data_IF_550222763346
#
_entry.id   IF_550222763346
#
_cell.length_a   1.000
_cell.length_b   1.000
_cell.length_c   1.000
_cell.angle_alpha   90.00
_cell.angle_beta   90.00
_cell.angle_gamma   90.00
#
_symmetry.space_group_name_H-M   'P 1'
#
loop_
_entity.id
_entity.type
_entity.pdbx_description
1 polymer ?
#
# COMPACT_ATOMS: atom_id res chain seq x y z
N UNK A 1 25.68 13.35 -6.67
CA UNK A 1 25.45 12.26 -5.87
C UNK A 1 23.28 12.34 -6.13
N UNK A 2 22.87 10.73 -6.03
CA UNK A 2 21.99 10.39 -6.05
C UNK A 2 21.18 9.54 -4.87
N UNK A 3 19.98 10.07 -4.86
CA UNK A 3 19.38 9.83 -3.87
C UNK A 3 17.51 9.39 -3.75
N UNK A 4 16.88 9.62 -2.13
CA UNK A 4 15.49 9.36 -2.22
C UNK A 4 15.09 10.02 -1.06
N UNK A 5 13.97 10.69 -1.06
CA UNK A 5 13.72 11.60 -0.10
C UNK A 5 12.77 10.83 0.70
N UNK A 6 13.10 10.70 1.87
CA UNK A 6 12.68 9.88 2.71
C UNK A 6 11.97 10.76 3.89
N UNK A 7 11.94 11.93 4.07
CA UNK A 7 11.17 12.74 4.81
C UNK A 7 10.99 14.36 4.37
N UNK A 8 10.06 14.62 4.67
CA UNK A 8 9.92 16.39 4.38
C UNK A 8 9.53 16.65 5.36
N UNK A 9 9.97 18.01 6.04
CA UNK A 9 9.72 18.78 7.44
C UNK A 9 10.19 20.55 7.23
N UNK A 10 8.84 21.23 7.16
CA UNK A 10 9.42 22.72 7.08
C UNK A 10 10.24 23.21 5.85
N UNK A 11 10.57 22.41 4.59
CA UNK A 11 10.85 23.30 4.00
C UNK A 11 12.28 22.40 3.71
N UNK A 12 12.95 21.61 4.24
CA UNK A 12 13.63 20.42 4.47
C UNK A 12 13.59 19.18 4.20
N UNK A 13 14.19 18.66 3.09
CA UNK A 13 14.23 17.31 3.01
C UNK A 13 15.27 16.75 3.01
N UNK A 14 15.20 15.19 3.51
CA UNK A 14 15.93 14.37 3.92
C UNK A 14 15.92 13.64 2.87
N UNK A 15 17.30 13.00 2.19
CA UNK A 15 17.64 12.14 1.24
C UNK A 15 18.73 11.02 1.78
N UNK A 16 17.73 9.73 1.29
CA UNK A 16 18.65 8.55 1.74
C UNK A 16 19.55 8.33 0.61
N UNK A 17 20.88 8.18 0.71
CA UNK A 17 21.79 8.09 -0.23
C UNK A 17 23.04 6.85 -0.12
N UNK A 18 23.71 6.20 -1.57
CA UNK A 18 24.45 5.23 -0.92
C UNK A 18 25.10 5.20 -0.03
N UNK A 19 25.76 3.95 0.33
CA UNK A 19 26.35 4.53 1.78
C UNK A 19 25.56 4.28 3.05
N UNK A 20 24.34 4.26 3.11
CA UNK A 20 23.04 4.58 3.99
C UNK A 20 23.36 5.81 5.02
N UNK A 21 23.95 7.21 4.08
CA UNK A 21 23.81 8.47 4.60
C UNK A 21 22.79 9.07 4.50
N UNK A 22 22.16 10.41 5.10
CA UNK A 22 21.17 11.07 4.85
C UNK A 22 21.40 12.41 4.80
N UNK A 23 21.13 12.89 4.03
CA UNK A 23 21.74 14.23 3.76
C UNK A 23 20.57 14.98 4.45
N UNK A 24 20.48 16.23 5.06
CA UNK A 24 19.25 16.99 4.92
C UNK A 24 19.84 17.83 3.74
N UNK A 25 18.27 18.12 3.16
CA UNK A 25 18.73 18.37 1.89
C UNK A 25 17.23 20.30 1.89
N UNK A 26 17.66 21.11 1.08
CA UNK A 26 17.17 22.50 0.81
C UNK A 26 16.44 22.03 -0.69
N UNK A 27 15.71 22.14 -1.06
CA UNK A 27 14.98 22.70 -2.63
C UNK A 27 15.72 23.96 -3.04
N UNK A 28 16.48 24.17 -3.94
CA UNK A 28 17.02 25.38 -4.49
C UNK A 28 15.49 26.18 -5.14
N UNK A 29 15.63 27.20 -4.86
CA UNK A 29 14.12 28.24 -5.16
C UNK A 29 13.10 28.42 -6.62
N UNK A 30 13.96 27.52 -7.59
CA UNK A 30 13.93 27.36 -9.37
C UNK A 30 12.99 26.07 -8.69
N UNK A 31 12.43 25.46 -8.32
CA UNK A 31 11.42 24.17 -8.07
C UNK A 31 9.78 25.18 -7.86
N UNK A 32 10.04 26.33 -7.16
CA UNK A 32 8.88 26.99 -6.66
C UNK A 32 8.53 27.68 -8.10
N UNK A 33 9.07 27.97 -9.18
CA UNK A 33 8.72 28.25 -10.58
C UNK A 33 8.28 27.35 -11.25
N UNK A 34 9.03 26.16 -11.14
CA UNK A 34 8.36 25.56 -11.85
C UNK A 34 7.44 24.57 -11.61
N UNK A 35 6.68 25.13 -10.55
CA UNK A 35 5.62 24.04 -9.85
C UNK A 35 5.95 23.00 -9.17
N UNK A 36 7.05 22.28 -9.12
CA UNK A 36 7.48 20.89 -9.04
C UNK A 36 7.59 21.04 -7.48
N UNK A 37 6.69 20.40 -6.69
CA UNK A 37 6.90 20.47 -5.28
C UNK A 37 7.59 18.86 -5.09
N UNK A 38 8.89 18.94 -4.44
CA UNK A 38 9.35 17.99 -3.91
C UNK A 38 8.73 16.95 -2.70
N UNK A 39 8.12 15.32 -3.23
CA UNK A 39 7.71 14.98 -1.75
C UNK A 39 8.34 13.26 -1.68
N UNK A 40 7.97 13.09 -0.59
CA UNK A 40 8.67 12.03 -0.22
C UNK A 40 8.30 11.03 -1.02
N UNK A 41 9.60 10.14 -1.77
CA UNK A 41 9.43 9.26 -2.33
C UNK A 41 10.21 9.82 -3.74
N UNK A 42 10.24 10.76 -3.49
CA UNK A 42 11.05 11.64 -5.26
C UNK A 42 12.60 10.63 -4.99
N UNK A 43 13.33 9.90 -6.08
CA UNK A 43 13.88 10.22 -6.78
C UNK A 43 14.82 11.45 -6.98
N UNK A 44 15.96 11.79 -6.76
CA UNK A 44 16.89 13.06 -6.87
C UNK A 44 18.31 12.83 -6.90
N UNK A 45 18.89 14.23 -7.88
CA UNK A 45 19.77 14.48 -7.37
C UNK A 45 20.34 15.54 -6.27
N UNK A 46 21.44 15.24 -6.04
CA UNK A 46 21.94 16.53 -4.78
C UNK A 46 23.35 16.88 -5.26
N UNK A 47 23.60 18.06 -4.78
CA UNK A 47 25.01 18.63 -4.83
C UNK A 47 25.42 18.82 -3.07
N UNK A 48 26.21 18.24 -2.75
CA UNK A 48 26.59 18.21 -1.32
C UNK A 48 27.29 19.52 -0.90
N UNK A 49 27.34 20.27 -0.51
CA UNK A 49 27.32 21.29 0.94
C UNK A 49 28.79 20.82 1.51
N UNK A 50 28.29 20.34 2.43
CA UNK A 50 28.81 19.97 3.70
C UNK A 50 29.20 18.23 4.02
N UNK A 51 30.05 17.41 3.25
CA UNK A 51 30.56 15.89 3.93
C UNK A 51 30.38 15.39 5.08
N UNK A 52 30.57 16.54 6.41
CA UNK A 52 30.50 15.81 7.58
C UNK A 52 29.59 16.19 8.05
N UNK A 53 28.66 17.09 8.01
CA UNK A 53 28.23 17.83 8.31
C UNK A 53 26.45 16.95 7.39
N UNK A 54 26.63 16.20 6.16
CA UNK A 54 25.79 15.77 5.76
C UNK A 54 24.91 16.82 5.14
N UNK A 55 25.20 18.13 4.85
CA UNK A 55 24.49 19.03 4.24
C UNK A 55 24.30 19.24 2.74
N UNK A 56 22.88 19.75 1.70
CA UNK A 56 22.51 19.18 0.66
C UNK A 56 22.11 20.11 0.15
N UNK A 57 22.17 20.11 -1.27
CA UNK A 57 20.80 20.87 -2.16
C UNK A 57 20.44 19.98 -3.15
N UNK A 58 19.06 19.54 -2.85
CA UNK A 58 18.60 19.28 -4.32
C UNK A 58 18.76 19.70 -5.54
N UNK A 59 19.35 19.61 -6.12
CA UNK A 59 19.58 19.76 -7.76
C UNK A 59 18.46 19.71 -8.48
N UNK A 60 17.94 18.31 -8.69
CA UNK A 60 16.96 17.80 -9.96
C UNK A 60 16.08 17.09 -9.14
N UNK A 61 14.58 17.20 -9.55
CA UNK A 61 13.78 16.11 -9.11
C UNK A 61 13.75 14.78 -10.59
N UNK A 62 14.36 13.65 -10.11
CA UNK A 62 13.97 12.42 -11.43
C UNK A 62 12.35 12.44 -11.70
N UNK A 63 12.02 11.58 -12.79
CA UNK A 63 10.95 11.26 -13.51
C UNK A 63 10.03 10.32 -12.74
N UNK A 64 8.41 10.89 -11.83
CA UNK A 64 8.05 10.11 -11.19
C UNK A 64 7.32 8.79 -11.96
N UNK A 65 7.55 7.26 -11.49
CA UNK A 65 6.91 6.23 -11.81
C UNK A 65 5.64 6.14 -11.03
N UNK A 66 5.16 6.47 -10.24
CA UNK A 66 3.87 6.14 -9.61
C UNK A 66 4.05 7.55 -8.75
N UNK A 67 2.56 8.21 -8.42
CA UNK A 67 1.92 8.85 -7.30
C UNK A 67 0.84 8.23 -6.42
N UNK A 68 1.22 8.27 -4.90
CA UNK A 68 0.11 7.79 -4.09
C UNK A 68 -1.27 9.25 -4.09
N UNK A 69 -1.81 9.34 -3.98
CA UNK A 69 -2.84 10.69 -3.47
C UNK A 69 -2.81 10.91 -2.12
N UNK A 70 -2.81 9.96 -1.22
CA UNK A 70 -3.16 9.94 0.12
C UNK A 70 -2.59 8.67 0.74
N UNK A 71 -1.20 8.69 1.30
CA UNK A 71 -0.76 9.69 1.58
C UNK A 71 -0.19 10.32 0.47
N UNK A 72 0.62 11.50 0.22
CA UNK A 72 1.20 12.07 -1.24
C UNK A 72 2.67 11.82 -1.46
N UNK A 73 2.81 10.61 -1.75
CA UNK A 73 4.15 10.21 -1.85
C UNK A 73 4.46 9.25 -3.22
N UNK A 74 5.12 9.52 -3.91
CA UNK A 74 6.18 9.46 -5.43
C UNK A 74 6.62 7.70 -5.19
N UNK A 75 6.59 7.26 -5.97
CA UNK A 75 7.55 6.35 -6.49
C UNK A 75 7.35 4.99 -5.70
N UNK A 76 5.99 4.47 -5.25
CA UNK A 76 5.63 3.66 -4.65
C UNK A 76 5.36 2.14 -5.65
N UNK A 77 6.26 1.66 -5.26
CA UNK A 77 6.23 0.41 -6.48
C UNK A 77 5.33 -0.98 -6.46
N UNK A 78 4.86 -1.53 -4.88
CA UNK A 78 3.91 -2.23 -4.53
C UNK A 78 3.07 -1.61 -3.59
N UNK A 79 1.82 -2.12 -2.70
CA UNK A 79 1.05 -2.15 -1.66
C UNK A 79 1.23 -3.40 -1.35
N UNK A 80 1.67 -3.53 0.44
CA UNK A 80 1.65 -4.98 0.91
C UNK A 80 0.13 -4.61 1.94
N UNK A 81 -0.74 -5.44 1.48
CA UNK A 81 -2.01 -5.37 2.70
C UNK A 81 -1.79 -6.56 4.31
N UNK A 82 -1.54 -6.27 4.82
CA UNK A 82 -1.65 -7.17 5.96
C UNK A 82 -2.95 -6.95 6.72
N UNK A 83 -3.52 -8.33 7.23
CA UNK A 83 -4.45 -9.16 7.50
C UNK A 83 -3.86 -9.95 8.86
N UNK A 84 -4.87 -10.08 9.84
CA UNK A 84 -4.14 -11.28 11.11
C UNK A 84 -5.83 -12.28 10.14
N UNK A 85 -5.06 -13.81 10.62
CA UNK A 85 -5.83 -14.82 10.41
C UNK A 85 -7.23 -14.82 11.28
N UNK A 86 -7.02 -14.82 12.53
CA UNK A 86 -8.09 -14.94 13.90
C UNK A 86 -7.97 -13.65 14.41
N UNK A 87 -6.68 -12.74 15.02
CA UNK A 87 -6.81 -12.14 16.03
C UNK A 87 -6.40 -10.58 15.41
N UNK A 88 -6.92 -9.38 15.32
CA UNK A 88 -8.64 -10.10 14.68
C UNK A 88 -8.82 -10.26 13.71
N UNK A 89 -10.08 -11.00 13.72
CA UNK A 89 -10.99 -11.63 12.91
C UNK A 89 -10.82 -10.53 11.54
N UNK A 90 -10.08 -11.27 10.36
CA UNK A 90 -10.06 -10.46 8.84
C UNK A 90 -11.26 -9.98 8.81
N UNK A 91 -11.65 -8.68 8.02
CA UNK A 91 -12.59 -8.05 7.68
C UNK A 91 -12.09 -7.98 6.25
N UNK A 92 -12.86 -8.78 5.60
CA UNK A 92 -12.87 -9.02 3.79
C UNK A 92 -13.28 -7.91 3.63
N UNK A 93 -14.46 -7.56 3.84
CA UNK A 93 -14.66 -6.03 2.57
C UNK A 93 -13.89 -5.77 3.08
N UNK A 94 -13.25 -4.69 4.28
CA UNK A 94 -12.03 -3.74 4.04
C UNK A 94 -10.61 -3.98 3.21
N UNK A 95 -10.22 -5.25 3.27
CA UNK A 95 -9.33 -5.98 2.41
C UNK A 95 -9.85 -5.62 0.89
N UNK A 96 -10.88 -5.96 0.28
CA UNK A 96 -11.33 -5.62 -0.92
C UNK A 96 -11.39 -4.08 -1.13
N UNK A 97 -11.85 -3.01 -0.40
CA UNK A 97 -11.39 -1.65 -0.76
C UNK A 97 -9.92 -1.56 -1.20
N UNK A 98 -9.32 -1.97 -0.04
CA UNK A 98 -7.94 -1.37 -0.25
C UNK A 98 -7.11 -2.02 -2.10
N UNK A 99 -7.85 -3.22 -2.37
CA UNK A 99 -7.02 -3.87 -3.40
C UNK A 99 -7.78 -2.97 -4.41
N UNK A 100 -9.27 -2.68 -4.12
CA UNK A 100 -10.00 -1.67 -5.87
C UNK A 100 -9.06 -0.29 -5.46
N UNK A 101 -8.59 0.61 -4.04
CA UNK A 101 -8.01 2.00 -3.77
C UNK A 101 -6.24 1.24 -4.99
N UNK A 102 -6.03 0.43 -4.80
CA UNK A 102 -4.63 0.27 -5.28
C UNK A 102 -4.63 -0.12 -6.73
N UNK A 103 -5.56 -0.67 -7.07
CA UNK A 103 -6.04 -0.64 -8.14
C UNK A 103 -6.16 0.46 -9.05
N UNK A 104 -6.82 1.10 -8.89
CA UNK A 104 -7.34 2.20 -9.31
C UNK A 104 -5.85 3.65 -9.23
N UNK A 105 -5.46 3.33 -8.77
CA UNK A 105 -3.71 3.79 -8.54
C UNK A 105 -2.60 3.05 -9.56
N UNK A 106 -3.15 1.81 -9.73
CA UNK A 106 -2.52 1.33 -10.66
C UNK A 106 -0.66 0.52 -9.88
N UNK A 107 -1.44 0.24 -8.46
CA UNK A 107 0.06 -0.32 -7.83
C UNK A 107 -0.44 -2.07 -7.53
N UNK A 108 0.48 -2.76 -8.00
CA UNK A 108 0.45 -3.74 -7.47
C UNK A 108 0.34 -4.02 -6.27
N UNK A 109 -0.59 -5.04 -5.47
CA UNK A 109 -1.18 -5.72 -4.37
C UNK A 109 -0.33 -6.96 -3.90
N UNK A 110 0.77 -6.97 -2.67
CA UNK A 110 0.77 -8.66 -1.83
C UNK A 110 -0.29 -8.93 -1.04
N UNK A 111 -0.87 -9.40 -0.56
CA UNK A 111 -2.24 -9.77 0.15
C UNK A 111 -1.14 -10.72 1.40
N UNK A 112 -0.96 -10.49 2.66
CA UNK A 112 0.11 -11.31 3.84
C UNK A 112 -1.05 -11.20 4.81
N UNK A 113 -1.59 -12.38 5.12
CA UNK A 113 -1.84 -12.95 6.27
C UNK A 113 -0.92 -13.11 7.58
N UNK A 114 -1.17 -12.43 8.12
CA UNK A 114 0.06 -12.51 9.79
C UNK A 114 -0.65 -13.30 11.17
N UNK A 115 0.16 -13.50 11.90
CA UNK A 115 0.06 -14.39 12.53
C UNK A 115 -0.52 -15.69 12.61
N UNK A 116 0.23 -16.46 11.38
CA UNK A 116 -0.30 -18.16 11.40
C UNK A 116 -0.03 -18.77 12.57
N UNK A 117 0.75 -18.29 13.32
CA UNK A 117 1.47 -19.10 15.01
C UNK A 117 0.21 -19.21 15.83
N UNK A 118 -1.56 -18.43 15.65
CA UNK A 118 -2.29 -19.26 16.55
C UNK A 118 -3.46 -19.63 15.46
N UNK A 119 -3.00 -19.68 13.94
CA UNK A 119 -4.07 -20.23 13.03
C UNK A 119 -4.24 -22.07 12.87
N UNK A 120 -5.48 -22.47 14.68
CA UNK A 120 -5.40 -23.38 14.55
C UNK A 120 -6.15 -24.07 14.20
N UNK A 121 -7.30 -23.38 13.30
CA UNK A 121 -8.44 -23.76 12.28
C UNK A 121 -7.69 -24.15 10.94
N UNK A 122 -6.50 -23.86 10.81
CA UNK A 122 -6.15 -23.58 9.00
C UNK A 122 -6.56 -22.60 8.27
N UNK A 123 -7.52 -21.70 8.97
CA UNK A 123 -8.02 -20.86 7.63
C UNK A 123 -7.61 -20.31 6.53
N UNK A 124 -6.04 -19.84 7.72
CA UNK A 124 -5.40 -19.28 6.61
C UNK A 124 -5.37 -19.47 4.90
N UNK A 125 -4.67 -21.09 4.97
CA UNK A 125 -4.86 -21.48 3.71
C UNK A 125 -6.00 -21.23 2.98
N UNK A 126 -7.22 -21.45 3.26
CA UNK A 126 -8.67 -20.74 2.33
C UNK A 126 -8.29 -19.13 2.19
N UNK A 127 -7.79 -18.54 2.80
CA UNK A 127 -7.57 -17.02 2.53
C UNK A 127 -6.55 -17.17 1.68
N UNK A 128 -5.47 -17.31 1.54
CA UNK A 128 -4.18 -18.04 0.43
C UNK A 128 -5.11 -17.80 -0.61
N UNK A 129 -6.31 -19.29 -0.88
CA UNK A 129 -6.55 -19.73 -1.86
C UNK A 129 -7.50 -18.97 -2.98
N UNK A 130 -7.89 -18.18 -2.15
CA UNK A 130 -9.42 -16.93 -2.76
C UNK A 130 -8.94 -15.94 -3.40
N UNK A 131 -8.09 -14.99 -2.36
CA UNK A 131 -7.15 -13.91 -2.99
C UNK A 131 -6.19 -14.33 -4.25
N UNK A 132 -5.88 -15.50 -4.29
CA UNK A 132 -4.65 -16.41 -5.05
C UNK A 132 -5.39 -16.32 -6.90
N UNK A 133 -6.33 -17.25 -6.06
CA UNK A 133 -7.71 -17.62 -7.47
C UNK A 133 -7.56 -16.05 -8.49
N UNK A 134 -7.39 -15.00 -7.09
CA UNK A 134 -8.08 -13.56 -8.46
C UNK A 134 -6.51 -12.90 -8.79
N UNK A 135 -5.48 -13.98 -8.67
CA UNK A 135 -4.16 -13.60 -9.43
C UNK A 135 -3.57 -12.53 -8.60
N UNK A 136 -3.64 -11.97 -6.98
CA UNK A 136 -3.29 -11.37 -6.12
C UNK A 136 -1.55 -12.37 -5.68
N UNK A 137 -0.26 -11.58 -5.37
CA UNK A 137 0.48 -12.58 -4.66
C UNK A 137 -0.34 -12.65 -3.28
N UNK A 138 -0.13 -14.04 -2.95
CA UNK A 138 -0.69 -14.23 -0.97
C UNK A 138 0.45 -14.86 -0.74
N UNK A 139 0.43 -14.36 0.78
CA UNK A 139 1.75 -14.70 1.52
C UNK A 139 0.74 -14.93 3.03
N UNK A 140 1.34 -16.16 3.74
CA UNK A 140 1.31 -15.87 4.89
C UNK A 140 2.23 -15.98 5.73
N UNK A 141 2.01 -15.37 7.12
CA UNK A 141 3.31 -15.19 7.91
C UNK A 141 3.27 -15.63 9.53
N UNK A 142 4.31 -15.30 10.32
CA UNK A 142 4.16 -15.10 12.02
C UNK A 142 5.26 -14.16 12.30
N UNK A 143 4.87 -13.09 12.63
CA UNK A 143 6.45 -11.87 13.15
C UNK A 143 7.17 -12.31 14.30
N UNK A 144 6.01 -13.58 15.14
CA UNK A 144 6.02 -14.13 16.57
C UNK A 144 7.18 -15.09 15.90
N UNK A 145 7.23 -15.90 15.36
CA UNK A 145 7.76 -16.80 15.31
C UNK A 145 8.89 -16.94 13.91
N UNK A 146 9.02 -15.55 13.42
CA UNK A 146 9.93 -15.78 12.20
C UNK A 146 9.70 -16.57 10.70
N UNK A 147 8.48 -16.62 10.89
CA UNK A 147 7.77 -17.47 9.60
C UNK A 147 7.42 -17.08 8.40
N UNK A 148 7.55 -17.26 7.02
CA UNK A 148 7.35 -16.52 5.88
C UNK A 148 8.58 -15.43 5.66
N UNK A 149 9.05 -14.91 6.79
CA UNK A 149 9.62 -13.50 6.86
C UNK A 149 10.44 -13.52 5.88
N UNK A 150 11.18 -14.72 5.69
CA UNK A 150 12.66 -14.16 4.13
C UNK A 150 11.98 -14.20 3.34
N UNK A 151 10.26 -14.93 2.72
CA UNK A 151 10.21 -14.88 1.66
C UNK A 151 9.48 -13.36 1.41
N UNK A 152 8.67 -12.88 2.47
CA UNK A 152 8.59 -11.54 2.52
C UNK A 152 9.36 -10.56 2.03
N UNK A 153 10.89 -10.71 2.65
CA UNK A 153 12.19 -10.00 2.07
C UNK A 153 12.01 -10.06 1.37
N UNK A 154 12.28 -10.88 0.66
CA UNK A 154 12.89 -11.55 -1.24
C UNK A 154 11.38 -10.62 -1.82
N UNK A 155 10.73 -10.50 -1.79
CA UNK A 155 9.02 -10.28 -2.08
C UNK A 155 9.54 -8.10 -2.44
N UNK A 156 10.05 -7.66 -0.89
CA UNK A 156 10.34 -6.43 -0.70
C UNK A 156 11.74 -5.88 -1.48
N UNK A 157 12.42 -6.37 -1.76
CA UNK A 157 13.73 -5.75 -2.18
C UNK A 157 13.72 -5.42 -3.19
N UNK A 158 14.67 -4.41 -3.05
CA UNK A 158 14.78 -3.09 -3.86
C UNK A 158 13.47 -2.37 -4.38
N UNK A 159 12.72 -2.42 -3.49
CA UNK A 159 11.45 -1.63 -3.61
C UNK A 159 10.82 -1.11 -3.00
N UNK A 160 10.02 -0.01 -3.00
CA UNK A 160 9.16 1.25 -2.03
C UNK A 160 7.60 0.51 -1.90
N UNK A 161 7.67 -0.22 -0.95
CA UNK A 161 6.59 -0.59 -0.41
C UNK A 161 5.62 -0.04 0.46
N UNK A 162 4.38 0.16 0.21
CA UNK A 162 3.66 1.13 1.31
C UNK A 162 3.14 0.01 2.12
N UNK A 163 2.75 -0.07 3.40
CA UNK A 163 2.30 -0.62 3.81
C UNK A 163 0.73 -0.85 4.64
N UNK A 164 -0.25 -1.37 4.20
CA UNK A 164 -1.29 -1.06 5.09
C UNK A 164 -2.14 -2.30 5.64
N UNK A 165 -2.67 -2.07 7.07
CA UNK A 165 -3.36 -3.39 7.46
C UNK A 165 -4.38 -2.57 8.82
N UNK A 166 -5.06 -3.19 9.16
CA UNK A 166 -6.18 -2.68 10.67
C UNK A 166 -5.06 -2.79 11.40
N UNK A 167 -5.36 -1.54 12.69
CA UNK A 167 -5.13 -1.79 14.15
C UNK A 167 -4.92 -3.54 14.67
N UNK A 168 -3.84 -3.77 15.00
CA UNK A 168 -3.41 -4.53 16.15
C UNK A 168 -3.26 -6.39 15.13
N UNK A 169 -3.37 -6.14 13.46
CA UNK A 169 -2.77 -7.13 12.65
C UNK A 169 -1.38 -7.53 12.48
N UNK A 170 -0.22 -6.65 13.15
CA UNK A 170 0.96 -6.63 13.53
C UNK A 170 1.78 -6.10 12.65
N UNK A 171 1.28 -5.23 11.93
CA UNK A 171 2.33 -4.64 10.82
C UNK A 171 3.26 -4.08 11.61
N UNK A 172 3.93 -3.10 12.79
CA UNK A 172 4.81 -2.82 13.23
C UNK A 172 5.44 -3.82 14.04
N UNK A 173 5.43 -5.08 14.16
CA UNK A 173 5.63 -6.19 14.35
C UNK A 173 6.61 -6.71 13.03
N UNK A 174 5.93 -6.75 11.88
CA UNK A 174 6.57 -6.96 10.52
C UNK A 174 7.33 -6.38 10.19
N UNK A 175 7.22 -4.79 10.26
CA UNK A 175 8.16 -4.15 10.21
C UNK A 175 9.00 -3.71 10.99
N UNK A 176 9.20 -4.46 11.98
CA UNK A 176 10.82 -4.58 13.04
C UNK A 176 11.35 -6.05 12.29
N UNK A 177 10.46 -7.29 11.84
CA UNK A 177 11.14 -8.06 11.59
C UNK A 177 12.18 -7.74 10.30
N UNK A 178 11.70 -6.96 9.56
CA UNK A 178 11.89 -6.43 7.84
C UNK A 178 13.54 -5.45 8.26
N UNK A 179 13.00 -5.09 9.37
CA UNK A 179 14.70 -3.82 9.60
C UNK A 179 15.38 -4.93 10.02
N UNK A 180 16.42 -4.57 8.80
CA UNK A 180 18.05 -5.65 9.29
C UNK A 180 18.76 -4.64 10.40
N UNK A 181 19.85 -5.47 10.61
CA UNK A 181 20.75 -4.86 12.19
C UNK A 181 21.24 -3.32 11.45
N UNK A 182 21.56 -3.92 10.43
CA UNK A 182 22.56 -2.91 9.72
C UNK A 182 22.25 -1.19 9.75
N UNK A 183 20.61 -1.20 9.74
CA UNK A 183 20.11 0.09 10.18
C UNK A 183 20.27 0.94 11.48
N UNK A 184 20.22 -0.22 12.31
CA UNK A 184 20.93 0.07 13.64
C UNK A 184 22.29 1.03 13.71
N UNK A 185 23.45 0.07 13.19
CA UNK A 185 24.48 1.05 13.56
C UNK A 185 24.84 2.63 12.91
N UNK A 186 23.92 3.01 11.85
CA UNK A 186 23.48 4.29 11.59
C UNK A 186 22.80 4.95 12.88
N UNK A 187 22.68 4.38 13.77
CA UNK A 187 20.95 4.64 14.44
C UNK A 187 21.11 5.48 15.69
N UNK A 188 22.65 6.11 15.67
CA UNK A 188 22.89 7.18 16.55
C UNK A 188 22.31 8.34 16.75
N UNK A 189 21.01 8.68 15.37
CA UNK A 189 20.00 9.24 15.53
C UNK A 189 18.45 8.85 16.06
N UNK A 190 18.62 7.40 16.88
CA UNK A 190 17.44 6.74 17.26
C UNK A 190 17.15 7.15 18.55
N UNK A 191 17.81 7.66 19.41
CA UNK A 191 17.99 7.84 20.60
C UNK A 191 16.72 8.99 20.78
N UNK A 192 16.22 10.07 19.83
CA UNK A 192 15.33 11.04 19.69
C UNK A 192 13.93 10.14 19.33
N UNK A 193 13.76 8.98 19.03
CA UNK A 193 12.77 8.84 18.99
C UNK A 193 11.68 7.95 19.69
N UNK A 194 11.99 8.13 20.76
CA UNK A 194 11.12 7.28 22.47
C UNK A 194 10.45 8.64 22.91
N UNK A 195 9.77 9.57 22.25
CA UNK A 195 8.65 9.82 22.83
C UNK A 195 7.83 10.55 21.87
N UNK A 196 6.21 9.89 22.25
CA UNK A 196 4.99 10.45 21.98
C UNK A 196 3.99 10.23 20.90
N UNK A 197 2.83 9.13 21.23
CA UNK A 197 1.84 9.23 20.23
C UNK A 197 1.53 9.29 18.68
N UNK A 198 1.83 8.19 18.19
CA UNK A 198 1.45 7.96 17.10
C UNK A 198 0.38 9.04 16.23
N UNK A 199 0.84 10.54 15.91
CA UNK A 199 -0.07 11.48 15.10
C UNK A 199 0.74 11.75 14.15
N UNK A 200 0.70 10.46 13.16
CA UNK A 200 1.11 10.66 11.80
C UNK A 200 0.85 11.38 10.42
N UNK A 201 1.24 13.27 10.96
CA UNK A 201 1.00 14.32 10.03
C UNK A 201 1.57 13.68 8.58
N UNK A 202 3.12 13.49 8.85
CA UNK A 202 4.07 13.33 7.81
C UNK A 202 4.56 12.22 7.41
N UNK A 203 4.32 12.24 6.34
CA UNK A 203 4.81 10.54 5.72
C UNK A 203 6.51 10.46 6.10
N UNK A 204 6.85 9.28 6.05
CA UNK A 204 8.28 9.11 6.03
C UNK A 204 8.55 7.77 5.45
N UNK A 205 9.69 7.18 5.04
CA UNK A 205 9.98 5.98 4.77
C UNK A 205 10.83 5.56 5.59
N UNK A 206 10.59 4.38 5.64
CA UNK A 206 12.02 3.75 7.07
C UNK A 206 12.51 2.65 5.70
N UNK A 207 13.74 3.19 5.65
CA UNK A 207 14.68 2.31 4.70
C UNK A 207 14.95 0.88 5.56
N UNK A 208 14.74 -0.31 4.92
CA UNK A 208 14.92 -1.94 5.62
C UNK A 208 16.06 -2.43 5.50
N UNK A 209 16.43 -1.91 4.12
CA UNK A 209 17.79 -2.73 3.24
C UNK A 209 17.88 -1.65 2.17
N UNK A 210 19.11 -2.09 1.53
CA UNK A 210 19.93 -1.70 0.41
C UNK A 210 18.57 -1.37 -0.99
N UNK A 211 18.19 -0.55 -1.10
CA UNK A 211 17.26 0.53 -1.95
C UNK A 211 15.87 -0.02 -1.27
N UNK A 212 15.59 -0.31 -0.72
CA UNK A 212 14.03 -1.06 -0.17
C UNK A 212 13.47 -0.10 1.32
N UNK A 213 12.70 0.29 0.46
CA UNK A 213 11.87 1.57 1.36
C UNK A 213 10.44 0.98 2.11
N UNK A 214 10.15 1.03 3.51
CA UNK A 214 8.55 0.78 3.79
C UNK A 214 8.25 2.35 4.34
N UNK A 215 6.86 2.18 3.74
CA UNK A 215 5.89 3.44 3.94
C UNK A 215 4.57 3.13 4.98
N UNK A 216 4.91 3.23 5.96
CA UNK A 216 4.03 3.09 7.12
C UNK A 216 2.64 4.15 6.72
N UNK A 217 1.54 4.03 6.01
CA UNK A 217 0.94 4.54 6.05
C UNK A 217 -1.11 4.57 6.83
N UNK A 218 -0.76 5.85 7.59
CA UNK A 218 -2.20 5.44 8.47
C UNK A 218 -3.21 5.68 7.72
N UNK A 219 -3.67 4.78 7.08
CA UNK A 219 -4.64 4.77 5.62
C UNK A 219 -5.98 3.74 6.52
N UNK A 220 -6.27 3.09 7.77
CA UNK A 220 -7.16 2.18 7.43
C UNK A 220 -8.26 3.29 8.08
N UNK A 221 -8.52 4.21 8.38
CA UNK A 221 -9.88 4.80 9.16
C UNK A 221 -10.80 5.45 7.98
N UNK A 222 -10.40 5.82 6.68
CA UNK A 222 -10.72 6.73 5.67
C UNK A 222 -11.09 5.98 4.28
N UNK A 223 -10.86 4.39 4.00
CA UNK A 223 -10.96 4.17 3.02
C UNK A 223 -12.63 4.40 2.05
N UNK A 224 -12.65 5.15 1.28
CA UNK A 224 -13.59 5.70 0.42
C UNK A 224 -13.49 5.10 -1.30
N UNK A 225 -13.92 4.13 -1.69
CA UNK A 225 -14.14 4.23 -3.08
C UNK A 225 -14.67 5.74 -3.61
N UNK A 226 -13.65 6.49 -3.38
CA UNK A 226 -14.03 7.65 -4.00
C UNK A 226 -13.83 8.00 -5.69
N UNK A 227 -14.63 8.53 -6.30
CA UNK A 227 -14.57 9.11 -7.38
C UNK A 227 -15.46 7.37 -8.26
N UNK A 228 -15.12 6.59 -7.78
CA UNK A 228 -15.64 5.12 -8.65
C UNK A 228 -17.53 5.13 -8.60
N UNK A 229 -17.91 5.21 -9.81
CA UNK A 229 -19.51 4.30 -10.01
C UNK A 229 -19.61 3.21 -10.08
N UNK A 230 -21.05 2.97 -9.48
CA UNK A 230 -21.50 1.66 -9.39
C UNK A 230 -21.19 0.67 -10.66
N UNK A 231 -21.58 0.97 -11.29
CA UNK A 231 -21.03 0.15 -12.90
C UNK A 231 -19.58 -0.14 -13.12
N UNK A 232 -18.64 0.89 -12.35
CA UNK A 232 -17.33 0.33 -12.40
C UNK A 232 -16.91 -0.60 -11.60
N UNK A 233 -17.59 -1.03 -10.63
CA UNK A 233 -16.89 -1.83 -9.54
C UNK A 233 -16.19 -3.06 -9.97
N UNK A 234 -17.47 -3.88 -10.89
CA UNK A 234 -16.93 -5.01 -11.43
C UNK A 234 -15.64 -5.09 -12.09
N UNK A 235 -15.38 -4.00 -13.12
CA UNK A 235 -13.66 -3.94 -13.03
C UNK A 235 -12.17 -4.13 -11.96
N UNK A 236 -13.09 -3.84 -11.27
CA UNK A 236 -11.76 -4.17 -9.48
C UNK A 236 -12.06 -5.37 -9.20
N UNK A 237 -12.76 -6.61 -9.87
CA UNK A 237 -12.65 -7.72 -9.44
C UNK A 237 -12.23 -8.54 -10.49
N UNK A 238 -10.90 -8.58 -10.86
CA UNK A 238 -10.27 -9.33 -11.96
C UNK A 238 -10.85 -10.78 -11.87
N UNK A 239 -11.39 -11.72 -11.36
CA UNK A 239 -12.27 -12.83 -11.65
C UNK A 239 -13.36 -13.20 -12.06
N UNK A 240 -13.40 -11.96 -12.24
CA UNK A 240 -14.97 -11.40 -12.84
C UNK A 240 -15.12 -11.56 -14.64
N UNK A 241 -13.99 -11.28 -15.03
CA UNK A 241 -13.34 -10.75 -16.71
C UNK A 241 -13.68 -12.10 -16.98
N UNK A 242 -13.02 -13.06 -16.37
CA UNK A 242 -13.19 -14.49 -17.30
C UNK A 242 -14.68 -15.29 -17.37
N UNK A 243 -15.67 -14.52 -16.67
CA UNK A 243 -17.20 -14.87 -16.95
C UNK A 243 -17.85 -13.77 -17.33
N UNK A 244 -17.47 -12.80 -17.26
CA UNK A 244 -18.31 -11.68 -17.76
C UNK A 244 -18.89 -12.16 -19.82
N UNK A 245 -18.11 -12.84 -20.14
CA UNK A 245 -19.14 -13.03 -21.79
C UNK A 245 -20.04 -14.30 -21.64
N UNK A 246 -20.18 -15.36 -20.55
CA UNK A 246 -21.01 -15.75 -20.32
C UNK A 246 -22.80 -14.58 -19.64
N UNK A 247 -23.09 -13.41 -19.42
CA UNK A 247 -23.57 -13.19 -19.41
C UNK A 247 -24.52 -12.33 -20.78
N UNK A 248 -25.85 -12.98 -20.39
CA UNK A 248 -26.95 -12.46 -21.40
C UNK A 248 -26.81 -11.03 -21.63
N UNK A 249 -26.42 -10.42 -20.70
CA UNK A 249 -26.70 -8.39 -20.84
C UNK A 249 -25.40 -7.81 -21.04
N UNK A 250 -25.38 -7.10 -22.15
CA UNK A 250 -24.19 -6.16 -22.61
C UNK A 250 -24.27 -5.09 -20.97
N UNK A 251 -23.30 -4.59 -20.47
CA UNK A 251 -23.19 -4.26 -19.16
C UNK A 251 -23.58 -4.72 -18.10
N UNK A 252 -23.96 -6.17 -18.10
CA UNK A 252 -24.29 -6.41 -16.40
C UNK A 252 -23.65 -6.32 -15.50
N UNK A 253 -24.45 -5.82 -14.13
CA UNK A 253 -23.44 -4.91 -13.05
C UNK A 253 -23.61 -6.87 -12.04
N UNK A 254 -23.74 -7.71 -12.57
CA UNK A 254 -23.94 -8.76 -11.64
C UNK A 254 -24.49 -9.06 -10.11
N UNK A 255 -25.83 -8.22 -10.35
CA UNK A 255 -26.46 -8.11 -9.07
C UNK A 255 -27.74 -8.85 -9.20
N UNK A 256 -28.81 -8.10 -9.60
CA UNK A 256 -29.71 -8.37 -10.05
C UNK A 256 -30.75 -9.15 -11.61
N UNK A 257 -29.38 -9.32 -12.17
CA UNK A 257 -29.69 -9.09 -13.91
C UNK A 257 -30.04 -11.33 -13.98
N UNK A 258 -30.85 -11.22 -14.68
CA UNK A 258 -30.93 -12.94 -14.58
C UNK A 258 -29.71 -13.43 -15.51
N UNK A 259 -29.83 -14.74 -15.30
CA UNK A 259 -28.87 -15.28 -16.44
C UNK A 259 -27.31 -14.77 -16.66
N UNK A 260 -26.66 -14.76 -14.88
CA UNK A 260 -25.24 -13.99 -15.28
C UNK A 260 -24.22 -14.74 -15.37
N UNK A 261 -23.35 -15.00 -15.91
CA UNK A 261 -22.22 -15.69 -16.09
C UNK A 261 -21.31 -15.72 -14.81
N UNK A 262 -20.81 -14.49 -13.97
CA UNK A 262 -20.11 -14.41 -12.80
C UNK A 262 -21.03 -15.15 -11.59
N UNK A 263 -22.63 -14.93 -11.77
CA UNK A 263 -23.46 -16.01 -10.47
C UNK A 263 -23.36 -16.75 -10.44
N UNK A 264 -23.15 -17.56 -12.07
CA UNK A 264 -23.26 -18.85 -12.18
C UNK A 264 -21.76 -19.56 -11.57
N UNK A 265 -20.75 -18.75 -12.05
CA UNK A 265 -19.83 -19.50 -11.79
C UNK A 265 -19.71 -18.98 -9.83
N UNK A 266 -20.00 -18.09 -8.77
CA UNK A 266 -20.26 -18.61 -7.88
C UNK A 266 -20.82 -19.49 -7.39
N UNK A 267 -22.08 -19.81 -8.04
CA UNK A 267 -22.73 -21.38 -7.52
C UNK A 267 -21.74 -22.57 -7.87
N UNK A 268 -21.06 -22.15 -8.93
CA UNK A 268 -20.28 -23.55 -9.45
C UNK A 268 -18.72 -23.60 -8.24
N UNK A 269 -18.67 -22.76 -7.78
CA UNK A 269 -17.58 -22.70 -6.42
C UNK A 269 -16.16 -22.15 -7.18
N UNK A 270 -16.28 -21.56 -8.59
CA UNK A 270 -15.23 -20.94 -9.26
C UNK A 270 -14.66 -19.52 -8.84
N UNK A 271 -15.46 -18.81 -8.24
CA UNK A 271 -15.32 -17.20 -8.12
C UNK A 271 -16.10 -17.89 -6.54
N UNK A 272 -15.04 -17.10 -5.49
CA UNK A 272 -15.35 -17.46 -4.40
C UNK A 272 -16.61 -16.29 -3.43
N UNK A 273 -17.24 -17.05 -3.01
CA UNK A 273 -18.60 -16.71 -2.69
C UNK A 273 -18.41 -15.43 -1.85
N UNK A 274 -17.44 -15.59 -0.98
CA UNK A 274 -16.94 -14.36 -0.41
C UNK A 274 -16.70 -13.45 -1.03
N UNK A 275 -15.80 -13.34 -1.78
CA UNK A 275 -15.75 -12.29 -2.87
C UNK A 275 -16.99 -11.62 -3.24
N UNK A 276 -18.20 -12.47 -3.76
CA UNK A 276 -18.87 -11.76 -4.38
C UNK A 276 -19.87 -11.23 -3.70
N UNK A 277 -19.99 -11.63 -1.97
CA UNK A 277 -20.95 -11.27 -1.23
C UNK A 277 -20.39 -9.58 -0.91
N UNK A 278 -19.13 -9.69 -0.91
CA UNK A 278 -18.23 -8.36 -0.54
C UNK A 278 -18.65 -7.43 -1.74
N UNK A 279 -18.69 -7.86 -2.99
CA UNK A 279 -18.93 -6.81 -3.94
C UNK A 279 -20.45 -6.33 -3.96
N UNK A 280 -21.27 -7.16 -3.79
CA UNK A 280 -22.80 -6.93 -3.24
C UNK A 280 -22.74 -5.79 -2.37
N UNK A 281 -22.21 -6.03 -1.65
CA UNK A 281 -22.05 -4.70 -0.44
C UNK A 281 -21.55 -3.57 -0.60
N UNK A 282 -20.41 -3.31 -1.33
CA UNK A 282 -19.69 -2.22 -2.15
C UNK A 282 -20.53 -2.04 -2.89
N UNK A 283 -21.13 -2.84 -4.04
CA UNK A 283 -21.74 -2.38 -5.01
C UNK A 283 -23.28 -1.29 -4.74
N UNK A 284 -23.86 -1.71 -3.48
CA UNK A 284 -25.33 -1.20 -3.04
C UNK A 284 -24.66 0.01 -2.34
N UNK A 285 -23.05 0.02 -1.70
CA UNK A 285 -22.89 1.02 -1.01
C UNK A 285 -22.88 2.46 -1.32
N UNK A 286 -22.17 1.66 -3.21
CA UNK A 286 -22.28 2.96 -3.93
C UNK A 286 -23.35 3.85 -4.34
N UNK A 287 -24.16 2.45 -4.77
CA UNK A 287 -25.52 2.84 -5.52
C UNK A 287 -26.15 3.57 -4.15
N UNK A 288 -25.90 3.47 -3.05
CA UNK A 288 -26.52 4.24 -1.81
C UNK A 288 -25.79 5.59 -1.52
N UNK A 289 -23.95 5.93 -1.86
CA UNK A 289 -23.79 7.43 -2.16
C UNK A 289 -25.01 8.53 -2.84
N UNK A 290 -25.53 9.23 -2.25
CA UNK A 290 -25.92 10.38 -2.94
C UNK A 290 -24.54 11.29 -3.76
N UNK A 291 -24.93 11.35 -5.05
CA UNK A 291 -23.79 12.33 -5.50
C UNK A 291 -23.27 13.16 -4.48
N UNK A 292 -22.38 12.83 -4.07
CA UNK A 292 -21.37 14.34 -3.52
C UNK A 292 -20.77 14.93 -4.63
N UNK A 293 -21.53 16.41 -5.27
CA UNK A 293 -21.08 17.85 -5.87
C UNK A 293 -20.49 18.43 -5.00
N UNK A 294 -19.12 17.91 -4.64
CA UNK A 294 -18.18 19.03 -3.86
C UNK A 294 -16.79 19.13 -3.90
N UNK A 295 -16.53 17.76 -5.46
CA UNK A 295 -14.49 17.86 -5.34
C UNK A 295 -15.02 18.41 -7.00
N UNK A 296 -15.76 18.51 -7.58
CA UNK A 296 -15.69 19.00 -9.09
C UNK A 296 -15.45 20.59 -9.10
N UNK A 297 -14.59 21.04 -8.30
CA UNK A 297 -14.25 22.75 -8.54
C UNK A 297 -13.13 23.14 -7.97
N UNK A 298 -11.79 23.03 -8.13
CA UNK A 298 -11.25 23.89 -8.61
C UNK A 298 -9.89 23.28 -8.12
#
# INVERSE_FOLDING_TARGET
MQGKITKGIAGFYYVHTEGNCVYECKAKGVFRLDGKKPLVGDNVELDVLDQEKLLGNIREILPRKSQLIRPEVANVDQALVIFSIVKPRPNFNLLDRFLIMMQQQEIPCIVCFNKSDIDEEEAGRGYLDIYGACGYRTLMVSARQNLGIEQLKELLSGKTTTVAGPSGVGKSSLINCLQSGVVMETGNISEKIQRGKHTTRHSELIAVEKNTYILDTPGFSSLGLFGLEKEELGAYYPEFAFYEQDCRFRGCSHISEPACGVKKAVEAGRISRLRYENYCLLYEELKNKKRDYQHAGR
#
